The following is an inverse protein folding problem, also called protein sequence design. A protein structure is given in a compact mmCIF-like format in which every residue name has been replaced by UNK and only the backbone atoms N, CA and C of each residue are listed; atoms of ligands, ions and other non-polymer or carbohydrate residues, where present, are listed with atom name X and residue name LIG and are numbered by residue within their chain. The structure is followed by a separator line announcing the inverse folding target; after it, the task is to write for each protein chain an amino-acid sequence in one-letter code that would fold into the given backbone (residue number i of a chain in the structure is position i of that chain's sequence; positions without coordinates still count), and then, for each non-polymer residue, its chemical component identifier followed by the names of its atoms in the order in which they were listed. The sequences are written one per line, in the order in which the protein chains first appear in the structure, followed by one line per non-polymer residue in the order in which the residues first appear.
data_IF_442740706468
#
_entry.id   IF_442740706468
#
_cell.length_a   1.000
_cell.length_b   1.000
_cell.length_c   1.000
_cell.angle_alpha   90.00
_cell.angle_beta   90.00
_cell.angle_gamma   90.00
#
_symmetry.space_group_name_H-M   'P 1'
#
loop_
_entity.id
_entity.type
_entity.pdbx_description
1 polymer ?
#
# COMPACT_ATOMS: atom_id res chain seq x y z
N UNK A 1 22.53 -18.59 -20.35
CA UNK A 1 23.40 -17.44 -20.23
C UNK A 1 22.39 -15.96 -20.39
N UNK A 2 22.98 -15.16 -20.34
CA UNK A 2 22.34 -13.28 -20.74
C UNK A 2 21.24 -13.03 -20.13
N UNK A 3 21.09 -12.54 -18.53
CA UNK A 3 19.73 -11.33 -18.54
C UNK A 3 19.82 -10.28 -19.36
N UNK A 4 18.68 -9.85 -19.78
CA UNK A 4 18.61 -8.47 -20.33
C UNK A 4 17.38 -8.10 -19.23
N UNK A 5 17.84 -7.39 -18.52
CA UNK A 5 16.84 -6.21 -17.67
C UNK A 5 16.19 -5.06 -18.43
N UNK A 6 15.29 -4.68 -19.16
CA UNK A 6 14.93 -3.49 -19.51
C UNK A 6 14.13 -2.86 -18.26
N UNK A 7 14.62 -1.76 -17.47
CA UNK A 7 13.81 -0.76 -16.24
C UNK A 7 13.71 0.28 -17.46
N UNK A 8 12.09 0.32 -17.37
CA UNK A 8 11.43 1.48 -17.86
C UNK A 8 10.77 2.42 -16.64
N UNK A 9 11.58 3.54 -16.49
CA UNK A 9 11.26 4.84 -15.71
C UNK A 9 10.32 5.26 -16.34
N UNK A 10 9.81 6.30 -15.87
CA UNK A 10 8.51 7.30 -16.18
C UNK A 10 8.08 7.72 -17.42
N UNK A 11 6.96 7.40 -18.14
CA UNK A 11 6.19 8.28 -18.95
C UNK A 11 6.67 9.53 -19.75
N UNK A 12 7.66 9.33 -21.13
CA UNK A 12 7.94 9.82 -22.35
C UNK A 12 6.94 10.16 -22.72
N UNK A 13 5.45 11.21 -23.02
CA UNK A 13 5.22 11.24 -24.12
C UNK A 13 5.92 11.57 -25.52
N UNK A 14 5.82 10.74 -26.33
CA UNK A 14 6.93 10.85 -27.62
C UNK A 14 4.95 10.78 -28.77
N UNK A 15 4.83 11.64 -29.07
CA UNK A 15 4.11 11.58 -29.86
C UNK A 15 4.68 11.42 -31.58
N UNK A 16 4.86 10.13 -32.16
CA UNK A 16 5.29 10.11 -33.25
C UNK A 16 4.14 10.81 -34.61
N UNK A 17 4.66 11.76 -35.13
CA UNK A 17 3.87 11.96 -36.20
C UNK A 17 4.37 11.26 -37.74
N UNK A 18 3.56 10.33 -37.80
CA UNK A 18 3.57 9.98 -39.36
C UNK A 18 3.43 10.68 -40.26
N UNK A 19 4.76 11.43 -41.60
CA UNK A 19 4.72 11.53 -42.91
C UNK A 19 5.28 10.88 -43.51
N UNK A 20 4.68 10.44 -44.59
CA UNK A 20 5.12 9.73 -45.49
C UNK A 20 6.24 10.03 -46.45
N UNK A 21 6.65 9.32 -47.23
CA UNK A 21 7.89 9.65 -48.57
C UNK A 21 9.17 10.36 -48.48
N UNK A 22 10.18 9.12 -48.94
CA UNK A 22 11.44 9.22 -49.67
C UNK A 22 12.39 10.43 -49.39
N UNK A 23 13.46 9.95 -49.20
CA UNK A 23 14.84 11.36 -49.04
C UNK A 23 15.57 11.00 -47.97
N UNK A 24 16.68 10.72 -48.10
CA UNK A 24 18.14 10.84 -47.26
C UNK A 24 18.43 12.10 -46.91
N UNK A 25 18.56 12.29 -45.57
CA UNK A 25 19.87 13.11 -44.93
C UNK A 25 20.19 13.09 -43.34
N UNK A 26 21.08 13.15 -43.16
CA UNK A 26 21.35 13.78 -41.56
C UNK A 26 21.38 13.88 -40.21
N UNK A 27 21.40 13.12 -39.72
CA UNK A 27 21.06 13.02 -38.08
C UNK A 27 21.74 14.04 -37.31
N UNK A 28 20.85 15.22 -37.43
CA UNK A 28 21.51 16.06 -35.97
C UNK A 28 20.44 16.35 -35.26
N UNK A 29 21.09 15.20 -33.71
CA UNK A 29 20.14 15.05 -32.93
C UNK A 29 20.13 16.76 -32.13
N UNK A 30 19.00 17.17 -32.44
CA UNK A 30 18.95 18.48 -30.99
C UNK A 30 18.30 18.25 -29.49
N UNK A 31 19.65 17.98 -29.27
CA UNK A 31 19.28 17.26 -27.39
C UNK A 31 18.43 18.72 -26.75
N UNK A 32 17.19 18.73 -26.77
CA UNK A 32 16.23 19.75 -26.01
C UNK A 32 16.17 19.15 -24.42
N UNK A 33 17.25 19.94 -23.51
CA UNK A 33 16.84 19.87 -21.93
C UNK A 33 15.65 20.34 -21.91
N UNK A 34 14.65 19.45 -21.54
CA UNK A 34 13.19 19.84 -21.11
C UNK A 34 13.60 19.62 -19.52
N UNK A 35 13.86 21.04 -18.76
CA UNK A 35 14.23 21.23 -17.38
C UNK A 35 12.91 20.63 -16.79
N UNK A 36 12.09 19.67 -15.93
CA UNK A 36 11.03 19.17 -15.98
C UNK A 36 10.70 20.10 -14.16
N UNK A 37 10.39 21.03 -14.42
CA UNK A 37 9.94 22.05 -12.94
C UNK A 37 8.99 21.06 -12.08
N UNK A 38 10.38 20.32 -11.24
CA UNK A 38 9.10 19.33 -10.48
C UNK A 38 9.13 20.30 -9.36
N UNK A 39 7.75 20.88 -9.02
CA UNK A 39 6.94 21.42 -8.19
C UNK A 39 8.16 20.68 -6.77
N UNK A 40 8.14 21.88 -5.65
CA UNK A 40 8.57 21.59 -3.77
C UNK A 40 8.05 20.54 -3.48
N UNK A 41 6.62 20.63 -3.56
CA UNK A 41 5.92 19.13 -3.23
C UNK A 41 5.70 18.30 -4.10
N UNK A 42 6.00 17.83 -5.43
CA UNK A 42 6.67 16.76 -6.13
C UNK A 42 8.34 16.02 -5.59
N UNK A 43 8.70 17.29 -5.18
CA UNK A 43 10.73 16.77 -4.99
C UNK A 43 10.52 16.24 -3.53
N UNK A 44 9.69 16.99 -2.87
CA UNK A 44 9.64 16.49 -1.42
C UNK A 44 9.10 14.97 -1.67
N UNK A 45 8.18 14.60 -1.85
CA UNK A 45 7.08 13.34 -2.81
C UNK A 45 8.75 12.23 -3.12
N UNK A 46 9.23 12.53 -4.12
CA UNK A 46 10.23 11.82 -4.92
C UNK A 46 11.26 11.64 -4.23
N UNK A 47 11.58 12.86 -2.82
CA UNK A 47 12.71 12.56 -2.26
C UNK A 47 12.50 11.83 -0.75
N UNK A 48 11.22 11.72 -0.35
CA UNK A 48 10.35 11.04 0.43
C UNK A 48 10.85 9.11 -0.09
N UNK A 49 9.84 9.03 -1.18
CA UNK A 49 10.25 8.37 -2.24
C UNK A 49 11.49 7.51 -2.39
N UNK A 50 12.50 7.92 -2.35
CA UNK A 50 14.20 8.02 -2.95
C UNK A 50 14.56 7.46 -1.33
N UNK A 51 13.89 8.43 -0.35
CA UNK A 51 14.24 8.33 1.20
C UNK A 51 13.77 7.44 1.99
N UNK A 52 12.64 6.43 1.16
CA UNK A 52 12.53 5.36 2.09
C UNK A 52 13.25 4.04 2.28
N UNK A 53 14.21 4.40 3.34
CA UNK A 53 15.31 3.33 3.37
C UNK A 53 14.14 1.96 3.70
N UNK A 54 14.18 0.90 3.26
CA UNK A 54 14.01 -0.66 3.54
C UNK A 54 14.45 -0.71 4.94
N UNK A 55 13.19 -1.02 5.83
CA UNK A 55 13.22 -1.40 7.13
C UNK A 55 14.51 -2.99 7.30
N UNK A 56 15.39 -2.49 7.02
CA UNK A 56 17.01 -2.98 7.34
C UNK A 56 17.05 -3.25 8.78
N UNK A 57 16.30 -4.32 8.55
CA UNK A 57 17.52 -5.02 10.56
C UNK A 57 19.05 -5.27 10.45
N UNK A 58 19.50 -4.53 11.70
CA UNK A 58 20.84 -4.28 11.91
C UNK A 58 21.35 -5.70 11.73
N UNK A 59 22.38 -5.99 10.92
CA UNK A 59 22.96 -7.83 10.80
C UNK A 59 23.64 -7.99 12.88
N UNK A 60 23.20 -8.85 12.85
CA UNK A 60 23.42 -9.55 14.70
C UNK A 60 24.98 -9.69 14.51
N UNK A 61 25.74 -9.58 15.23
CA UNK A 61 27.54 -10.14 15.96
C UNK A 61 27.35 -11.65 15.72
N UNK A 62 28.29 -12.51 15.07
CA UNK A 62 28.11 -13.74 14.78
C UNK A 62 27.80 -14.16 16.53
N UNK A 63 27.11 -15.70 15.81
CA UNK A 63 26.61 -16.05 17.36
C UNK A 63 27.35 -17.03 17.62
N UNK A 64 27.87 -17.55 18.91
CA UNK A 64 28.90 -18.67 19.36
C UNK A 64 28.38 -19.74 18.97
N UNK A 65 26.97 -20.06 18.66
CA UNK A 65 26.58 -21.24 17.91
C UNK A 65 25.23 -21.09 17.43
N UNK A 66 25.10 -22.45 16.46
CA UNK A 66 23.98 -21.90 15.48
C UNK A 66 22.88 -22.17 16.32
N UNK A 67 22.20 -20.65 16.25
CA UNK A 67 21.04 -20.64 16.22
C UNK A 67 19.63 -21.69 15.45
N UNK A 68 18.98 -22.48 16.48
CA UNK A 68 17.74 -23.19 15.88
C UNK A 68 16.65 -22.37 16.10
N UNK A 69 15.50 -22.40 14.84
CA UNK A 69 14.25 -21.71 15.19
C UNK A 69 12.98 -22.81 14.52
N UNK A 70 12.45 -23.04 14.57
CA UNK A 70 11.30 -23.40 14.15
C UNK A 70 9.89 -22.58 14.05
N UNK A 71 9.48 -22.23 13.12
CA UNK A 71 8.18 -21.34 13.01
C UNK A 71 7.38 -22.27 12.47
N UNK A 72 6.22 -22.18 13.34
CA UNK A 72 4.77 -22.46 12.99
C UNK A 72 4.39 -21.64 12.22
N UNK A 73 3.53 -22.27 10.62
CA UNK A 73 2.66 -21.46 9.93
C UNK A 73 3.54 -21.09 9.00
N UNK A 74 3.35 -21.32 7.49
CA UNK A 74 4.04 -20.38 6.35
C UNK A 74 3.25 -19.40 5.78
N UNK A 75 2.49 -18.64 6.59
CA UNK A 75 1.54 -17.53 6.29
C UNK A 75 2.31 -16.22 6.07
N UNK A 76 1.95 -15.29 5.36
CA UNK A 76 2.65 -13.66 5.51
C UNK A 76 3.64 -13.43 6.53
N UNK A 77 3.36 -13.46 7.78
CA UNK A 77 3.67 -13.51 9.19
C UNK A 77 4.53 -14.09 9.63
N UNK A 78 4.87 -15.20 9.06
CA UNK A 78 5.84 -16.71 9.65
C UNK A 78 6.57 -16.39 8.94
N UNK A 79 6.79 -16.36 7.40
CA UNK A 79 7.33 -15.98 6.16
C UNK A 79 8.61 -15.08 6.45
N UNK A 80 7.41 -13.80 6.46
CA UNK A 80 8.46 -11.89 7.07
C UNK A 80 9.42 -12.46 8.53
N UNK A 81 9.16 -13.63 9.00
CA UNK A 81 9.59 -13.21 10.55
C UNK A 81 11.03 -14.74 10.02
N UNK A 82 10.65 -15.13 9.29
CA UNK A 82 11.62 -16.16 8.53
C UNK A 82 12.68 -15.65 7.80
N UNK A 83 12.42 -14.16 7.00
CA UNK A 83 13.13 -13.31 6.41
C UNK A 83 13.89 -12.60 6.89
N UNK A 84 13.05 -12.08 8.03
CA UNK A 84 13.57 -11.23 9.20
C UNK A 84 14.91 -11.94 9.93
N UNK A 85 14.84 -12.72 10.58
CA UNK A 85 15.79 -13.66 11.44
C UNK A 85 17.00 -14.33 10.35
N UNK A 86 16.41 -14.58 8.84
CA UNK A 86 17.44 -14.59 7.85
C UNK A 86 18.86 -13.36 7.85
N UNK A 87 18.19 -12.35 7.24
CA UNK A 87 18.02 -11.07 7.54
C UNK A 87 19.76 -10.85 8.69
N UNK A 88 18.90 -11.28 9.72
CA UNK A 88 19.66 -10.87 11.14
C UNK A 88 21.15 -11.93 11.61
N UNK A 89 20.96 -13.27 11.02
CA UNK A 89 21.67 -13.88 11.51
C UNK A 89 22.61 -14.43 10.65
N UNK A 90 21.71 -14.33 9.24
CA UNK A 90 22.77 -15.06 8.34
C UNK A 90 22.89 -16.37 8.15
N UNK A 91 24.17 -17.21 7.70
CA UNK A 91 24.33 -18.40 8.06
C UNK A 91 24.42 -19.44 9.48
N UNK A 92 24.44 -18.13 10.47
CA UNK A 92 24.57 -18.83 12.01
C UNK A 92 23.16 -19.46 12.42
N UNK A 93 22.12 -19.09 11.45
CA UNK A 93 20.89 -19.71 11.98
C UNK A 93 19.81 -20.97 11.18
N UNK A 94 20.00 -21.85 11.84
CA UNK A 94 19.40 -22.72 11.41
C UNK A 94 18.01 -22.65 11.68
N UNK A 95 16.84 -22.96 10.51
CA UNK A 95 15.37 -22.13 10.11
C UNK A 95 14.89 -23.19 9.65
N UNK A 96 13.42 -23.96 10.34
CA UNK A 96 13.14 -24.87 9.70
C UNK A 96 11.46 -23.81 9.82
N UNK A 97 10.29 -24.07 8.71
CA UNK A 97 9.50 -23.19 8.29
C UNK A 97 8.29 -24.46 8.66
N UNK A 98 7.43 -24.46 9.84
CA UNK A 98 6.12 -26.09 9.05
C UNK A 98 5.29 -25.54 8.62
N UNK A 99 4.22 -26.37 7.20
CA UNK A 99 3.12 -25.47 7.32
C UNK A 99 2.52 -26.91 7.45
N UNK A 100 0.65 -26.80 7.00
CA UNK A 100 -0.16 -27.85 7.32
C UNK A 100 -0.28 -28.00 5.99
N UNK A 101 -0.96 -26.48 5.35
CA UNK A 101 -1.17 -26.03 4.14
C UNK A 101 0.17 -25.12 3.38
N UNK A 102 -0.38 -24.84 1.68
CA UNK A 102 0.66 -23.82 0.94
C UNK A 102 1.31 -22.52 1.46
N UNK A 103 1.80 -22.55 1.10
CA UNK A 103 2.80 -21.37 1.77
C UNK A 103 1.23 -20.00 1.40
N UNK A 104 1.42 -19.19 2.08
CA UNK A 104 0.85 -18.15 1.92
C UNK A 104 -0.55 -17.85 2.90
N UNK A 105 -1.09 -18.38 3.63
CA UNK A 105 -2.16 -18.94 4.29
C UNK A 105 -3.54 -17.73 3.48
N UNK A 106 -3.98 -16.78 4.21
CA UNK A 106 -4.86 -15.94 4.07
C UNK A 106 -4.35 -15.13 2.66
N UNK A 107 -3.29 -15.17 2.30
CA UNK A 107 -3.14 -14.64 1.17
C UNK A 107 -3.10 -15.53 -0.38
N UNK A 108 -4.27 -16.00 -0.92
CA UNK A 108 -4.29 -16.94 -1.49
C UNK A 108 -5.34 -16.54 -2.62
N UNK A 109 -4.85 -16.74 -4.03
CA UNK A 109 -5.41 -16.70 -5.32
C UNK A 109 -5.91 -18.47 -5.88
N UNK A 110 -7.59 -18.62 -5.94
CA UNK A 110 -8.09 -19.86 -6.53
C UNK A 110 -8.03 -19.18 -7.86
N UNK A 111 -7.87 -19.97 -8.91
CA UNK A 111 -8.25 -19.98 -10.20
C UNK A 111 -9.85 -20.78 -10.87
N UNK A 112 -10.35 -20.32 -11.34
CA UNK A 112 -12.03 -20.29 -11.94
C UNK A 112 -11.72 -20.05 -13.44
N UNK A 113 -12.02 -21.31 -14.42
CA UNK A 113 -12.03 -20.66 -15.74
C UNK A 113 -11.04 -20.46 -16.49
N UNK A 114 -9.76 -20.86 -16.09
CA UNK A 114 -8.51 -20.24 -16.54
C UNK A 114 -7.86 -18.87 -15.84
N UNK A 115 -8.70 -18.36 -15.17
CA UNK A 115 -8.54 -16.77 -14.73
C UNK A 115 -8.35 -16.73 -13.15
N UNK A 116 -7.22 -16.37 -12.46
CA UNK A 116 -7.02 -15.98 -11.56
C UNK A 116 -7.71 -15.28 -10.38
N UNK A 117 -7.95 -15.55 -9.36
CA UNK A 117 -8.57 -14.52 -8.88
C UNK A 117 -8.60 -14.45 -6.54
N UNK A 118 -8.45 -13.20 -6.22
CA UNK A 118 -8.20 -13.35 -4.73
C UNK A 118 -9.06 -14.18 -4.21
N UNK A 119 -8.73 -14.80 -3.25
CA UNK A 119 -9.76 -15.88 -2.47
C UNK A 119 -9.29 -14.80 -0.91
N UNK A 120 -8.49 -14.01 -0.61
CA UNK A 120 -8.05 -13.42 0.64
C UNK A 120 -7.69 -12.45 0.35
N UNK A 121 -6.34 -11.43 0.89
CA UNK A 121 -6.02 -10.33 1.00
C UNK A 121 -5.77 -10.29 -0.89
N UNK A 122 -6.33 -9.09 -1.09
CA UNK A 122 -6.66 -8.51 -2.28
C UNK A 122 -5.85 -7.15 -2.52
N UNK A 123 -6.20 -6.18 -1.06
CA UNK A 123 -5.40 -4.75 -1.18
C UNK A 123 -4.83 -4.74 -0.30
N UNK A 124 -3.62 -4.01 -0.23
CA UNK A 124 -2.59 -3.52 0.61
C UNK A 124 -2.39 -2.50 0.68
N UNK A 125 -2.76 -1.75 1.98
CA UNK A 125 -2.82 -0.17 2.39
C UNK A 125 -1.37 0.12 2.11
N UNK A 126 -1.36 1.44 1.53
CA UNK A 126 -0.09 2.62 1.85
C UNK A 126 0.45 3.00 2.86
N UNK A 127 -0.46 2.77 4.44
CA UNK A 127 0.19 2.62 5.80
C UNK A 127 0.90 1.74 5.63
N UNK A 128 1.29 0.26 5.20
CA UNK A 128 2.08 -0.73 5.57
C UNK A 128 3.34 -0.65 4.93
N UNK A 129 4.32 -0.03 5.55
CA UNK A 129 5.19 -0.06 5.36
C UNK A 129 6.18 -0.64 5.66
N UNK A 130 6.34 -2.40 5.96
CA UNK A 130 6.91 -3.33 5.61
C UNK A 130 6.31 -4.39 4.53
N UNK A 131 5.21 -4.03 4.20
CA UNK A 131 4.69 -5.13 3.44
C UNK A 131 4.91 -4.42 1.73
N UNK A 132 5.00 -3.06 1.84
CA UNK A 132 5.95 -2.27 0.62
C UNK A 132 6.89 -2.58 0.48
N UNK A 133 7.54 -2.69 1.49
CA UNK A 133 9.32 -3.06 1.86
C UNK A 133 9.60 -4.78 1.00
N UNK A 134 8.70 -6.10 1.26
CA UNK A 134 8.99 -6.63 1.26
C UNK A 134 8.55 -6.96 -0.37
N UNK A 135 7.34 -5.93 -0.87
CA UNK A 135 7.37 -6.00 -2.41
C UNK A 135 8.26 -5.70 -3.12
N UNK A 136 8.90 -4.25 -2.92
CA UNK A 136 10.25 -3.79 -3.45
C UNK A 136 11.05 -4.93 -3.56
N UNK A 137 11.60 -5.40 -2.44
CA UNK A 137 12.68 -6.19 -2.36
C UNK A 137 12.68 -7.37 -3.05
N UNK A 138 11.23 -8.27 -3.01
CA UNK A 138 10.51 -9.01 -3.73
C UNK A 138 10.49 -8.91 -5.49
N UNK A 139 10.68 -7.40 -5.71
CA UNK A 139 10.40 -6.90 -7.24
C UNK A 139 9.09 -6.88 -7.55
N UNK A 140 7.95 -7.44 -6.84
CA UNK A 140 6.37 -7.03 -7.08
C UNK A 140 6.05 -5.87 -7.27
N UNK A 141 5.09 -5.49 -8.33
CA UNK A 141 5.08 -4.65 -8.87
C UNK A 141 3.52 -4.61 -8.24
N UNK A 142 2.85 -3.16 -8.25
CA UNK A 142 1.59 -2.40 -7.11
C UNK A 142 1.16 -1.97 -8.80
N UNK A 143 0.04 -3.63 -8.71
CA UNK A 143 -1.43 -2.86 -9.65
C UNK A 143 -2.06 -2.55 -9.37
N UNK A 144 -2.02 -1.04 -9.38
CA UNK A 144 -3.37 -0.55 -9.43
C UNK A 144 -4.10 -0.45 -10.76
N UNK A 145 -5.27 -1.02 -10.31
CA UNK A 145 -6.17 -1.54 -11.42
C UNK A 145 -6.59 0.03 -12.08
N UNK A 146 -5.30 0.31 -13.08
CA UNK A 146 -5.17 1.93 -13.82
C UNK A 146 -6.62 1.43 -14.85
N UNK A 147 -7.83 1.20 -14.99
CA UNK A 147 -9.42 1.40 -16.21
C UNK A 147 -9.91 0.77 -15.02
N UNK A 148 -9.70 -0.47 -14.14
CA UNK A 148 -11.09 -0.80 -13.53
C UNK A 148 -11.86 0.45 -12.65
N UNK A 149 -12.41 1.02 -12.95
CA UNK A 149 -13.20 1.33 -11.73
C UNK A 149 -14.07 0.74 -11.93
N UNK A 150 -14.17 0.11 -10.17
CA UNK A 150 -15.11 -0.19 -9.21
C UNK A 150 -15.65 0.81 -8.59
N UNK A 151 -17.21 0.85 -9.55
CA UNK A 151 -17.86 2.00 -8.65
C UNK A 151 -17.86 1.38 -7.29
N UNK A 152 -17.91 2.43 -5.94
CA UNK A 152 -18.17 1.95 -4.83
C UNK A 152 -19.55 2.20 -4.58
N UNK A 153 -20.11 1.34 -3.85
CA UNK A 153 -21.34 1.23 -3.71
C UNK A 153 -22.02 0.75 -2.58
N UNK A 154 -23.43 1.02 -1.76
CA UNK A 154 -23.63 0.95 -0.84
C UNK A 154 -25.05 0.42 -0.98
N UNK A 155 -25.14 -0.85 -1.11
CA UNK A 155 -26.34 -1.71 -0.85
C UNK A 155 -26.78 -2.22 0.32
N UNK A 156 -28.46 -1.57 0.69
CA UNK A 156 -29.01 -1.68 1.91
C UNK A 156 -30.03 -3.22 1.93
N UNK A 157 -29.76 -3.73 1.10
CA UNK A 157 -31.11 -4.86 0.60
C UNK A 157 -32.23 -4.58 0.00
N UNK A 158 -32.19 -3.81 -0.48
CA UNK A 158 -33.44 -2.91 -1.28
C UNK A 158 -32.90 -2.16 -2.20
N UNK A 159 -32.29 -1.14 -2.08
CA UNK A 159 -31.69 -0.17 -2.80
C UNK A 159 -30.74 0.47 -2.95
N UNK A 160 -29.65 1.01 -3.45
CA UNK A 160 -28.44 1.47 -3.55
C UNK A 160 -28.69 3.00 -2.62
N UNK A 161 -28.24 2.50 -2.00
CA UNK A 161 -28.27 4.39 -0.56
C UNK A 161 -27.27 4.70 -1.06
N UNK A 162 -26.12 4.34 -1.57
CA UNK A 162 -25.27 5.41 -2.19
C UNK A 162 -24.70 4.68 -3.46
N UNK A 163 -23.86 4.90 -4.97
CA UNK A 163 -23.23 4.67 -5.49
C UNK A 163 -22.35 5.90 -6.34
N UNK A 164 -21.21 5.41 -6.40
CA UNK A 164 -20.07 5.96 -7.65
C UNK A 164 -20.99 6.12 -8.70
N UNK A 165 -20.85 7.22 -9.37
CA UNK A 165 -21.27 7.78 -10.62
C UNK A 165 -19.85 7.09 -11.60
N UNK A 166 -21.02 6.23 -12.60
CA UNK A 166 -20.11 5.53 -13.48
C UNK A 166 -19.44 6.81 -14.52
N UNK A 167 -18.60 6.34 -15.23
CA UNK A 167 -17.73 7.87 -15.56
C UNK A 167 -18.76 7.15 -17.28
N UNK A 168 -18.43 6.12 -17.47
CA UNK A 168 -19.51 5.78 -18.68
C UNK A 168 -20.87 6.79 -18.92
N UNK A 169 -21.57 6.74 -17.80
CA UNK A 169 -22.82 7.11 -17.84
C UNK A 169 -22.92 8.88 -17.10
N UNK A 170 -21.79 9.56 -16.93
CA UNK A 170 -21.96 10.87 -16.86
C UNK A 170 -21.97 11.66 -18.09
N UNK A 171 -22.77 12.63 -17.24
CA UNK A 171 -23.11 14.09 -18.54
C UNK A 171 -21.48 14.65 -19.19
N UNK A 172 -21.89 14.28 -20.39
CA UNK A 172 -20.18 14.92 -20.92
C UNK A 172 -19.28 14.15 -21.50
N UNK A 173 -19.48 12.47 -21.16
CA UNK A 173 -18.11 11.86 -20.48
C UNK A 173 -16.96 12.18 -20.30
N UNK A 174 -17.12 13.22 -19.02
CA UNK A 174 -15.98 14.28 -18.65
C UNK A 174 -16.13 13.43 -17.29
N UNK A 175 -14.99 13.04 -17.10
CA UNK A 175 -14.40 12.17 -15.33
C UNK A 175 -14.41 13.29 -14.28
N UNK A 176 -14.09 14.64 -14.94
CA UNK A 176 -14.32 15.59 -13.95
C UNK A 176 -15.60 16.29 -13.20
N UNK A 177 -16.84 15.27 -14.05
CA UNK A 177 -17.78 16.20 -14.38
C UNK A 177 -18.61 14.50 -13.28
N UNK A 178 -18.17 13.50 -13.49
CA UNK A 178 -18.45 12.23 -13.22
C UNK A 178 -18.18 12.38 -11.47
N UNK A 179 -16.85 13.11 -11.35
CA UNK A 179 -16.19 12.82 -9.77
C UNK A 179 -17.08 14.39 -9.03
N UNK A 180 -17.02 15.24 -9.73
CA UNK A 180 -18.09 16.47 -9.09
C UNK A 180 -19.14 15.95 -8.61
N UNK A 181 -20.35 15.17 -9.40
CA UNK A 181 -21.47 14.73 -9.14
C UNK A 181 -21.39 13.70 -8.33
N UNK A 182 -20.01 12.90 -7.83
CA UNK A 182 -19.95 11.66 -6.54
C UNK A 182 -19.64 12.69 -5.56
N UNK A 183 -19.04 13.93 -5.64
CA UNK A 183 -18.67 14.83 -4.39
C UNK A 183 -20.03 15.16 -4.40
N UNK A 184 -20.81 16.04 -5.10
CA UNK A 184 -22.03 16.50 -4.75
C UNK A 184 -23.20 15.25 -4.04
N UNK A 185 -23.42 14.24 -4.79
CA UNK A 185 -23.77 13.05 -4.12
C UNK A 185 -23.62 12.79 -2.24
N UNK A 186 -22.52 12.62 -2.48
CA UNK A 186 -21.73 12.01 -1.13
C UNK A 186 -22.17 13.31 0.15
N UNK A 187 -22.16 14.34 -0.51
CA UNK A 187 -22.31 16.15 0.70
C UNK A 187 -23.50 16.00 0.93
N UNK A 188 -24.41 15.85 -0.37
CA UNK A 188 -26.27 16.07 0.17
C UNK A 188 -26.70 14.44 0.89
N UNK A 189 -25.82 13.58 0.24
CA UNK A 189 -26.70 12.32 1.18
C UNK A 189 -26.04 12.02 2.51
N UNK A 190 -24.29 12.60 3.11
CA UNK A 190 -24.13 12.36 4.56
C UNK A 190 -24.19 13.76 4.88
N UNK A 191 -24.32 14.96 4.33
CA UNK A 191 -24.26 15.86 5.19
C UNK A 191 -22.32 16.82 5.12
N UNK A 192 -22.58 17.64 4.71
CA UNK A 192 -21.36 18.62 4.71
C UNK A 192 -20.58 18.33 6.33
N UNK A 193 -21.74 18.43 7.72
CA UNK A 193 -20.90 18.57 8.84
C UNK A 193 -20.39 16.98 9.12
N UNK A 194 -20.78 16.22 8.53
CA UNK A 194 -20.52 14.57 8.74
C UNK A 194 -19.01 14.04 7.97
N UNK A 195 -19.05 14.82 7.20
CA UNK A 195 -17.99 14.33 6.37
C UNK A 195 -16.91 15.30 6.90
N UNK A 196 -17.20 16.77 7.55
CA UNK A 196 -16.13 17.18 8.16
C UNK A 196 -15.78 16.79 10.14
N UNK A 197 -16.71 16.32 10.20
CA UNK A 197 -16.55 15.24 11.48
C UNK A 197 -15.98 13.72 10.84
N UNK A 198 -16.24 13.12 9.66
CA UNK A 198 -14.92 12.15 9.86
C UNK A 198 -13.23 12.44 9.01
N UNK A 199 -13.81 13.56 8.44
CA UNK A 199 -12.68 14.59 8.16
C UNK A 199 -11.40 14.83 9.25
N UNK A 200 -12.05 14.76 10.56
CA UNK A 200 -11.85 15.36 11.70
C UNK A 200 -11.55 14.46 13.04
N UNK A 201 -11.95 13.37 12.60
CA UNK A 201 -11.68 12.03 13.85
C UNK A 201 -10.49 11.39 13.32
N UNK A 202 -10.09 11.24 12.13
CA UNK A 202 -7.97 10.98 12.10
C UNK A 202 -7.52 12.51 12.66
N UNK A 203 -7.43 13.33 13.35
CA UNK A 203 -7.04 14.09 13.57
C UNK A 203 -6.99 14.37 14.63
N UNK A 204 -7.99 13.78 15.30
CA UNK A 204 -8.45 13.64 17.09
C UNK A 204 -7.02 13.10 18.00
N UNK A 205 -6.76 13.42 19.18
CA UNK A 205 -5.55 13.04 19.70
C UNK A 205 -6.04 11.41 20.29
N UNK A 206 -7.20 11.18 20.22
CA UNK A 206 -7.42 9.76 20.78
C UNK A 206 -7.59 8.59 19.58
N UNK A 207 -6.99 9.06 18.40
CA UNK A 207 -7.18 8.19 16.98
C UNK A 207 -5.58 7.53 16.95
N UNK A 208 -5.61 5.99 16.48
CA UNK A 208 -4.46 5.63 16.19
C UNK A 208 -3.14 5.95 15.71
N UNK A 209 -2.14 6.36 16.15
CA UNK A 209 -0.65 6.70 15.69
C UNK A 209 -0.31 5.78 14.70
N UNK A 210 -0.16 4.96 14.03
CA UNK A 210 0.19 3.97 12.81
C UNK A 210 1.73 4.33 12.80
N UNK A 211 1.45 5.29 12.24
CA UNK A 211 3.25 6.18 11.92
C UNK A 211 4.10 6.10 13.78
N UNK A 212 3.83 6.09 14.32
CA UNK A 212 4.27 6.25 15.84
C UNK A 212 5.20 4.80 16.07
N UNK A 213 3.84 3.70 15.99
CA UNK A 213 4.60 2.26 15.91
C UNK A 213 5.75 2.34 15.06
N UNK A 214 5.33 2.42 14.17
CA UNK A 214 6.63 2.02 12.74
C UNK A 214 7.58 2.39 13.52
N UNK A 215 7.73 3.70 13.32
CA UNK A 215 8.88 4.42 14.23
C UNK A 215 9.51 4.01 15.24
N UNK A 216 8.79 3.78 16.34
CA UNK A 216 8.80 2.80 17.68
C UNK A 216 9.91 1.44 17.01
N UNK A 217 9.01 0.57 16.17
CA UNK A 217 9.59 -0.76 15.68
C UNK A 217 10.90 -0.26 14.92
N UNK A 218 11.21 0.70 14.18
CA UNK A 218 12.42 0.83 13.02
C UNK A 218 13.39 1.47 14.61
N UNK A 219 12.81 1.59 15.90
CA UNK A 219 14.12 1.75 16.33
C UNK A 219 14.69 0.73 16.91
N UNK A 220 14.19 -0.16 16.77
CA UNK A 220 14.38 -1.42 17.55
C UNK A 220 13.40 -1.85 18.74
N UNK A 221 12.82 -0.92 19.11
CA UNK A 221 11.28 -0.84 19.94
C UNK A 221 10.91 -2.39 20.34
N UNK A 222 10.83 -3.56 20.89
CA UNK A 222 9.60 -4.26 21.12
C UNK A 222 8.81 -4.26 22.01
N UNK A 223 7.72 -5.02 22.13
CA UNK A 223 7.03 -4.74 23.19
C UNK A 223 6.29 -6.55 23.69
N UNK A 224 6.53 -6.34 24.80
CA UNK A 224 6.74 -7.67 26.05
C UNK A 224 4.85 -7.96 25.92
N UNK A 225 4.41 -6.79 26.41
CA UNK A 225 2.80 -7.25 26.18
C UNK A 225 1.54 -6.52 25.44
N UNK A 226 0.66 -6.82 24.97
CA UNK A 226 -0.05 -6.68 23.86
C UNK A 226 -0.70 -4.93 24.11
N UNK A 227 -0.61 -4.57 25.56
CA UNK A 227 -1.13 -2.88 25.91
C UNK A 227 -0.27 -2.49 25.93
N UNK A 228 1.39 -2.52 25.80
CA UNK A 228 2.69 -1.92 25.67
C UNK A 228 2.33 -1.26 24.31
N UNK A 229 2.03 -2.30 23.35
CA UNK A 229 1.98 -2.30 21.70
C UNK A 229 1.03 -1.12 21.39
N UNK A 230 -0.09 -1.24 22.50
CA UNK A 230 -1.26 -0.01 22.17
C UNK A 230 -1.08 0.63 22.57
N UNK A 231 0.16 1.41 23.82
CA UNK A 231 0.19 2.63 23.47
C UNK A 231 0.93 3.17 22.77
N UNK A 232 2.43 2.54 22.15
CA UNK A 232 2.48 2.94 21.08
C UNK A 232 1.67 3.25 19.87
N UNK A 233 0.24 2.84 19.73
CA UNK A 233 -0.42 3.25 18.93
C UNK A 233 -0.80 4.64 19.19
N UNK A 234 -1.05 5.25 20.75
CA UNK A 234 -1.88 5.94 21.57
C UNK A 234 -1.80 6.10 22.72
N UNK A 235 -1.86 6.96 23.59
CA UNK A 235 -2.58 6.80 25.38
C UNK A 235 -3.85 6.31 25.45
N UNK A 236 -4.56 6.59 23.99
CA UNK A 236 -6.22 6.43 24.24
C UNK A 236 -6.33 5.22 23.49
N UNK A 237 -5.57 3.87 23.05
CA UNK A 237 -6.03 2.76 22.19
C UNK A 237 -6.41 1.57 22.90
N UNK A 238 -5.90 1.58 24.20
CA UNK A 238 -6.43 0.49 24.84
C UNK A 238 -7.89 0.61 25.35
N UNK A 239 -7.78 1.76 25.85
CA UNK A 239 -9.56 2.13 25.82
C UNK A 239 -10.12 1.96 24.66
N UNK A 240 -9.79 2.66 23.46
CA UNK A 240 -10.47 2.10 22.00
C UNK A 240 -11.00 0.78 21.76
N UNK A 241 -9.86 -0.43 22.78
CA UNK A 241 -10.35 -1.55 22.28
C UNK A 241 -11.25 -2.21 23.31
N UNK A 242 -12.01 -1.52 24.56
CA UNK A 242 -12.73 -1.82 25.51
C UNK A 242 -14.19 -1.27 24.70
N UNK A 243 -14.26 -0.63 23.53
CA UNK A 243 -15.41 -0.28 23.28
C UNK A 243 -15.95 0.00 21.78
N UNK A 244 -16.88 -0.84 21.25
CA UNK A 244 -17.59 -0.48 20.07
C UNK A 244 -16.97 0.27 18.99
N UNK A 245 -16.88 -0.13 17.72
CA UNK A 245 -16.58 1.53 16.67
C UNK A 245 -18.24 2.14 16.55
N UNK A 246 -19.59 1.56 17.16
CA UNK A 246 -20.34 2.05 17.09
C UNK A 246 -20.93 3.17 18.34
N UNK A 247 -19.97 2.78 19.55
CA UNK A 247 -20.23 3.84 20.49
C UNK A 247 -18.78 4.74 20.30
N UNK A 248 -17.95 4.52 19.98
CA UNK A 248 -16.41 5.53 19.60
C UNK A 248 -16.64 6.69 18.73
N UNK A 249 -17.68 6.26 17.39
CA UNK A 249 -17.62 7.10 16.19
C UNK A 249 -19.20 8.32 16.99
N UNK A 250 -19.93 8.40 17.40
CA UNK A 250 -20.87 8.90 17.77
C UNK A 250 -20.44 9.93 19.01
N UNK A 251 -19.35 9.41 20.47
CA UNK A 251 -19.18 9.88 21.14
C UNK A 251 -17.96 11.30 20.39
N UNK A 252 -17.37 11.19 19.33
CA UNK A 252 -16.83 12.28 18.74
C UNK A 252 -17.60 13.35 18.40
N UNK A 253 -18.37 13.57 19.05
CA UNK A 253 -19.81 14.82 19.01
C UNK A 253 -19.44 15.56 20.27
#
# INVERSE_FOLDING_TARGET
ETVSSQVLSPVFFMTTVRHSSAGLTQHRYLVGTALVLISASGLRQLWAFLSREQVTLRRQAKLRRRLRVSILGAGVGGTALAQWLRDMYGSDLELTVLSSEAPGGRVACVEVEGRRYEAGASIISDLNEYMKGFMRRLGLKETCAKGVHLPLGIYDGTDFRFRDADPLQASLRCQFCAKAQDIWQTFRHFGVLNMVRLCTLWRRADAPKVARLYRLLRQGKSFATPEEMCEAFGPSCLALTKQTSSDWLPSAS
#
